data_IF_265880961101
#
_entry.id   IF_265880961101
#
_cell.length_a   1.000
_cell.length_b   1.000
_cell.length_c   1.000
_cell.angle_alpha   90.00
_cell.angle_beta   90.00
_cell.angle_gamma   90.00
#
_symmetry.space_group_name_H-M   'P 1'
#
loop_
_entity.id
_entity.type
_entity.pdbx_description
1 polymer ?
#
# COMPACT_ATOMS: atom_id res chain seq x y z
N UNK A 1 27.93 -15.71 4.81
CA UNK A 1 26.88 -14.05 4.57
C UNK A 1 26.38 -13.26 5.29
N UNK A 2 26.88 -12.01 5.22
CA UNK A 2 26.27 -11.19 6.25
C UNK A 2 24.89 -10.77 5.67
N UNK A 3 23.91 -10.82 6.38
CA UNK A 3 22.54 -10.61 5.87
C UNK A 3 22.76 -8.64 5.71
N UNK A 4 22.43 -8.20 4.66
CA UNK A 4 22.78 -6.87 5.17
C UNK A 4 20.86 -6.74 5.57
N UNK A 5 20.85 -6.51 6.49
CA UNK A 5 19.67 -5.57 7.28
C UNK A 5 19.42 -4.58 6.78
N UNK A 6 19.04 -4.04 5.58
CA UNK A 6 18.88 -2.56 4.98
C UNK A 6 17.09 -2.53 5.85
N UNK A 7 17.24 -1.76 7.18
CA UNK A 7 16.33 -1.46 7.77
C UNK A 7 15.22 -0.53 7.63
N UNK A 8 14.00 -0.98 6.75
CA UNK A 8 13.17 -0.25 6.07
C UNK A 8 12.31 0.19 6.85
N UNK A 9 12.86 1.52 6.76
CA UNK A 9 12.05 2.72 7.96
C UNK A 9 10.63 3.05 7.11
N UNK A 10 9.49 2.18 8.04
CA UNK A 10 8.35 2.14 7.34
C UNK A 10 7.54 3.47 7.30
N UNK A 11 7.00 3.67 6.82
CA UNK A 11 6.27 5.24 6.94
C UNK A 11 4.58 4.82 7.47
N UNK A 12 4.29 5.42 8.57
CA UNK A 12 2.74 5.91 8.55
C UNK A 12 1.87 6.51 7.60
N UNK A 13 0.76 6.12 7.66
CA UNK A 13 -0.48 6.94 5.83
C UNK A 13 0.30 8.51 5.83
N UNK A 14 0.39 8.98 7.53
CA UNK A 14 0.04 10.19 7.53
C UNK A 14 1.63 10.84 7.03
N UNK A 15 2.36 9.88 6.35
CA UNK A 15 3.87 10.49 6.07
C UNK A 15 3.95 10.97 4.45
N UNK A 16 2.32 10.02 4.04
CA UNK A 16 2.93 9.71 2.27
C UNK A 16 2.36 11.58 1.55
N UNK A 17 3.46 11.35 0.70
CA UNK A 17 3.53 12.47 -0.03
C UNK A 17 3.26 12.20 -1.58
N UNK A 18 2.65 13.20 -2.46
CA UNK A 18 2.41 13.07 -3.69
C UNK A 18 4.29 13.41 -4.04
N UNK A 19 4.46 12.85 -5.49
CA UNK A 19 5.89 13.18 -5.95
C UNK A 19 6.94 12.19 -5.74
N UNK A 20 6.75 11.47 -4.27
CA UNK A 20 7.58 10.57 -3.94
C UNK A 20 7.21 9.08 -4.50
N UNK A 21 8.01 8.82 -5.58
CA UNK A 21 7.92 7.69 -6.99
C UNK A 21 7.58 6.28 -5.84
N UNK A 22 8.45 6.11 -4.80
CA UNK A 22 8.06 5.07 -3.98
C UNK A 22 8.76 4.51 -2.53
N UNK A 23 7.42 4.94 -2.03
CA UNK A 23 7.51 4.55 -0.19
C UNK A 23 7.04 3.22 0.32
N UNK A 24 7.07 2.84 1.25
CA UNK A 24 7.01 1.60 1.94
C UNK A 24 5.87 2.01 3.06
N UNK A 25 4.93 1.70 3.00
CA UNK A 25 3.99 1.16 4.12
C UNK A 25 3.59 0.21 4.70
N UNK A 26 2.88 -0.09 6.07
CA UNK A 26 2.77 -1.61 6.18
C UNK A 26 1.23 -1.09 6.54
N UNK A 27 0.10 -1.70 6.76
CA UNK A 27 -0.97 -1.87 7.05
C UNK A 27 -2.11 -2.85 6.92
N UNK A 28 -2.81 -2.91 7.77
CA UNK A 28 -3.94 -4.06 7.58
C UNK A 28 -5.10 -3.81 6.61
N UNK A 29 -5.27 -4.73 5.45
CA UNK A 29 -6.25 -4.78 4.80
C UNK A 29 -7.52 -5.19 4.88
N UNK A 30 -8.54 -4.20 5.44
CA UNK A 30 -9.54 -3.89 5.55
C UNK A 30 -11.04 -4.47 4.58
N UNK A 31 -10.65 -4.08 3.14
CA UNK A 31 -11.30 -4.52 2.00
C UNK A 31 -10.21 -4.37 0.58
N UNK A 32 -10.95 -5.12 -0.29
CA UNK A 32 -10.76 -5.06 -1.14
C UNK A 32 -11.77 -5.04 -2.63
N UNK A 33 -11.66 -3.97 -3.19
CA UNK A 33 -12.82 -4.64 -4.64
C UNK A 33 -12.71 -4.93 -5.85
N UNK A 34 -13.03 -5.20 -6.77
CA UNK A 34 -12.55 -5.96 -7.84
C UNK A 34 -12.88 -4.90 -8.78
N UNK A 35 -11.66 -4.89 -9.41
CA UNK A 35 -11.15 -3.72 -10.17
C UNK A 35 -11.51 -4.06 -11.97
N UNK A 36 -12.24 -5.31 -12.59
CA UNK A 36 -12.53 -6.20 -13.69
C UNK A 36 -13.36 -4.94 -14.53
N UNK A 37 -12.98 -4.48 -16.02
CA UNK A 37 -13.34 -3.49 -16.73
C UNK A 37 -14.72 -4.39 -17.27
N UNK A 38 -16.28 -4.45 -17.27
CA UNK A 38 -17.31 -5.48 -17.59
C UNK A 38 -17.26 -5.17 -19.00
N UNK A 39 -16.70 -3.42 -19.71
CA UNK A 39 -16.47 -3.54 -20.88
C UNK A 39 -15.58 -4.00 -21.42
N UNK A 40 -14.93 -3.99 -21.27
CA UNK A 40 -12.84 -4.20 -21.75
C UNK A 40 -12.96 -5.99 -21.55
N UNK A 41 -13.89 -6.66 -21.40
CA UNK A 41 -13.69 -8.79 -21.15
C UNK A 41 -13.02 -8.61 -19.78
N UNK A 42 -13.07 -7.92 -18.78
CA UNK A 42 -12.93 -8.19 -17.50
C UNK A 42 -11.10 -7.75 -17.46
N UNK A 43 -10.69 -6.57 -18.12
CA UNK A 43 -9.37 -6.23 -18.22
C UNK A 43 -9.15 -5.46 -16.92
N UNK A 44 -8.32 -5.57 -16.33
CA UNK A 44 -7.67 -4.84 -15.46
C UNK A 44 -7.67 -3.28 -15.38
N UNK A 45 -8.62 -2.63 -14.63
CA UNK A 45 -8.78 -1.14 -14.31
C UNK A 45 -7.64 -0.31 -13.33
N UNK A 46 -7.77 -1.00 -12.34
CA UNK A 46 -6.66 -0.34 -11.29
C UNK A 46 -7.97 -1.14 -9.58
N UNK A 47 -6.99 -1.14 -9.54
CA UNK A 47 -7.33 -1.29 -7.52
C UNK A 47 -7.95 -0.62 -6.80
N UNK A 48 -9.14 -0.87 -5.71
CA UNK A 48 -9.05 0.03 -4.83
C UNK A 48 -9.26 -0.65 -3.96
N UNK A 49 -8.48 -0.61 -2.52
CA UNK A 49 -7.71 -0.73 -1.67
C UNK A 49 -8.40 -0.16 0.16
N UNK A 50 -8.92 -0.60 0.84
CA UNK A 50 -9.34 -0.06 1.87
C UNK A 50 -8.11 -0.23 2.87
N UNK A 51 -7.10 0.27 3.55
CA UNK A 51 -6.18 -0.20 4.41
C UNK A 51 -6.49 0.51 5.54
N UNK A 52 -5.39 0.26 7.01
CA UNK A 52 -5.72 0.53 8.58
C UNK A 52 -3.95 1.01 8.43
N UNK A 53 -3.75 2.10 9.18
CA UNK A 53 -2.23 1.57 9.78
C UNK A 53 -2.15 1.66 11.10
N UNK A 54 -1.25 0.66 11.14
CA UNK A 54 -0.73 0.68 12.97
C UNK A 54 0.03 2.09 13.38
N UNK A 55 -1.07 3.12 13.82
CA UNK A 55 -0.55 4.06 14.68
C UNK A 55 -0.17 3.56 16.24
N UNK A 56 1.08 3.99 16.06
CA UNK A 56 1.80 4.12 17.39
C UNK A 56 1.55 4.88 18.38
N UNK A 57 0.79 4.31 19.22
CA UNK A 57 0.39 5.41 20.20
C UNK A 57 1.43 5.46 21.13
N UNK A 58 1.88 6.68 21.52
CA UNK A 58 2.64 7.15 21.99
C UNK A 58 2.85 7.16 23.84
#
# INVERSE_FOLDING_TARGET
MASSDVVVAHSAFDALRLGRSAQFIVGCLLRFWDSKNIKKQGEFMGITLLLLDEKFAA
#
